data_IF_776495932107
#
_entry.id   IF_776495932107
#
_cell.length_a   1.000
_cell.length_b   1.000
_cell.length_c   1.000
_cell.angle_alpha   90.00
_cell.angle_beta   90.00
_cell.angle_gamma   90.00
#
_symmetry.space_group_name_H-M   'P 1'
#
loop_
_entity.id
_entity.type
_entity.pdbx_description
1 polymer ?
#
# COMPACT_ATOMS: atom_id res chain seq x y z
N UNK A 1 8.40 -7.06 6.92
CA UNK A 1 7.79 -8.83 6.97
C UNK A 1 7.68 -9.58 7.59
N UNK A 2 8.61 -10.18 8.44
CA UNK A 2 8.69 -11.08 9.46
C UNK A 2 7.72 -10.48 10.38
N UNK A 3 7.21 -9.49 11.10
CA UNK A 3 6.68 -9.54 12.20
C UNK A 3 5.09 -9.48 11.31
N UNK A 4 4.93 -8.79 10.57
CA UNK A 4 3.71 -9.07 9.75
C UNK A 4 3.16 -10.63 9.35
N UNK A 5 3.61 -11.05 8.99
CA UNK A 5 3.56 -13.03 8.65
C UNK A 5 3.54 -13.49 9.90
N UNK A 6 4.18 -13.41 10.81
CA UNK A 6 3.86 -13.74 12.27
C UNK A 6 2.49 -13.52 13.19
N UNK A 7 2.38 -12.44 12.56
CA UNK A 7 1.25 -11.93 13.31
C UNK A 7 -0.06 -12.34 12.46
N UNK A 8 -0.09 -12.28 10.83
CA UNK A 8 -1.44 -12.57 9.98
C UNK A 8 -1.38 -14.16 10.56
N UNK A 9 -0.34 -15.45 10.50
CA UNK A 9 -0.77 -16.46 10.14
C UNK A 9 -0.55 -17.29 11.78
N UNK A 10 -1.01 -16.19 13.15
CA UNK A 10 -0.83 -16.50 14.13
C UNK A 10 -2.26 -17.76 14.22
N UNK A 11 -1.84 -19.01 15.30
CA UNK A 11 -3.22 -19.69 15.10
C UNK A 11 -4.45 -18.56 16.15
N UNK A 12 -5.30 -18.86 15.28
CA UNK A 12 -6.42 -18.38 15.66
C UNK A 12 -7.44 -19.16 16.05
N UNK A 13 -8.21 -19.20 17.47
CA UNK A 13 -9.50 -19.76 17.59
C UNK A 13 -11.45 -19.12 17.02
N UNK A 14 -10.62 -17.56 17.28
CA UNK A 14 -11.89 -16.74 16.89
C UNK A 14 -12.06 -16.42 15.34
N UNK A 15 -11.01 -16.67 14.09
CA UNK A 15 -11.50 -16.82 13.21
C UNK A 15 -10.87 -17.91 12.38
N UNK A 16 -12.16 -18.81 11.80
CA UNK A 16 -11.71 -19.97 10.81
C UNK A 16 -10.91 -19.72 9.63
N UNK A 17 -10.41 -18.40 9.18
CA UNK A 17 -9.87 -17.96 8.33
C UNK A 17 -9.35 -16.41 8.23
N UNK A 18 -8.08 -16.03 7.91
CA UNK A 18 -7.63 -14.60 7.63
C UNK A 18 -7.57 -14.45 6.52
N UNK A 19 -8.10 -13.13 6.21
CA UNK A 19 -7.92 -12.86 4.31
C UNK A 19 -7.24 -11.56 4.37
N UNK A 20 -5.75 -11.20 4.08
CA UNK A 20 -4.73 -10.21 3.92
C UNK A 20 -5.28 -10.17 1.84
N UNK A 21 -5.45 -8.85 2.17
CA UNK A 21 -6.04 -8.11 0.64
C UNK A 21 -4.64 -7.27 0.23
N UNK A 22 -4.13 -6.98 -0.37
CA UNK A 22 -3.24 -5.61 -1.05
C UNK A 22 -3.17 -5.53 -3.09
N UNK A 23 -2.96 -4.90 -3.22
CA UNK A 23 -3.38 -4.24 -4.49
C UNK A 23 -2.11 -4.14 -5.46
N UNK A 24 -1.91 -5.25 -6.47
CA UNK A 24 -0.90 -5.55 -6.68
C UNK A 24 0.73 -6.39 -6.08
N UNK A 25 -0.47 -6.94 -5.34
CA UNK A 25 0.79 -7.98 -4.36
C UNK A 25 1.21 -8.79 -4.61
N UNK A 26 0.37 -9.65 -6.11
CA UNK A 26 1.28 -10.61 -6.48
C UNK A 26 2.33 -10.15 -7.49
N UNK A 27 3.00 -9.23 -7.89
CA UNK A 27 4.51 -8.78 -8.58
C UNK A 27 5.33 -8.01 -7.43
N UNK A 28 4.78 -8.24 -5.95
CA UNK A 28 5.48 -7.43 -5.56
C UNK A 28 5.38 -7.69 -4.25
N UNK A 29 4.69 -7.57 -2.88
CA UNK A 29 4.65 -7.79 -1.75
C UNK A 29 4.43 -9.22 -1.42
N UNK A 30 3.89 -10.14 -2.48
CA UNK A 30 3.51 -11.68 -2.03
C UNK A 30 4.62 -12.36 -2.08
N UNK A 31 5.70 -11.53 -2.73
CA UNK A 31 7.02 -12.41 -3.25
C UNK A 31 8.19 -12.34 -2.00
N UNK A 32 7.52 -11.15 -1.07
CA UNK A 32 8.57 -11.15 -0.07
C UNK A 32 8.02 -11.96 1.12
N UNK A 33 6.59 -11.87 1.40
CA UNK A 33 5.41 -13.19 2.15
C UNK A 33 6.22 -14.31 1.78
N UNK A 34 6.38 -15.16 0.45
CA UNK A 34 6.51 -16.52 0.21
C UNK A 34 8.08 -16.61 0.44
N UNK A 35 9.06 -15.61 0.39
CA UNK A 35 10.46 -15.88 0.73
C UNK A 35 10.64 -16.05 2.24
N UNK A 36 10.06 -14.99 3.11
CA UNK A 36 9.98 -15.21 4.53
C UNK A 36 9.50 -16.71 4.46
N UNK A 37 8.31 -17.14 4.41
CA UNK A 37 8.18 -18.39 4.60
C UNK A 37 8.94 -19.67 4.22
N UNK A 38 9.29 -19.68 3.63
CA UNK A 38 9.99 -20.76 2.91
C UNK A 38 11.53 -20.58 3.49
N UNK A 39 12.09 -19.78 3.81
CA UNK A 39 13.14 -19.52 4.36
C UNK A 39 13.04 -19.87 6.36
N UNK A 40 11.90 -19.56 6.63
CA UNK A 40 11.67 -19.37 8.47
C UNK A 40 11.26 -21.13 8.56
N UNK A 41 11.68 -21.85 7.71
CA UNK A 41 11.55 -23.37 8.16
C UNK A 41 10.17 -23.40 8.93
N UNK A 42 8.75 -22.76 8.22
CA UNK A 42 7.84 -22.91 8.93
C UNK A 42 7.11 -24.50 8.63
N UNK A 43 6.36 -25.36 9.51
CA UNK A 43 5.97 -26.63 9.06
C UNK A 43 5.07 -26.40 8.32
N UNK A 44 4.41 -25.06 8.21
CA UNK A 44 2.86 -25.38 6.89
C UNK A 44 3.14 -24.91 5.54
N UNK A 45 3.08 -26.01 5.18
CA UNK A 45 3.46 -25.30 3.28
C UNK A 45 2.47 -24.14 2.79
N UNK A 46 3.23 -23.59 2.08
CA UNK A 46 2.43 -22.57 1.43
C UNK A 46 2.07 -23.35 0.29
N UNK A 47 0.21 -22.84 -0.38
CA UNK A 47 -0.02 -23.42 -1.46
C UNK A 47 -0.25 -21.76 -2.24
N UNK A 48 -0.23 -22.08 -3.91
CA UNK A 48 0.19 -20.69 -4.54
C UNK A 48 -0.59 -20.83 -5.76
N UNK A 49 -1.26 -20.13 -6.53
CA UNK A 49 -1.99 -19.33 -7.77
C UNK A 49 -1.40 -19.03 -8.24
N UNK A 50 -0.60 -19.41 -9.33
CA UNK A 50 0.52 -18.46 -10.41
C UNK A 50 -0.63 -17.73 -11.53
N UNK A 51 -0.18 -16.66 -11.98
CA UNK A 51 -0.20 -16.22 -13.41
C UNK A 51 0.97 -15.65 -14.00
N UNK A 52 2.10 -16.60 -14.69
CA UNK A 52 3.21 -16.64 -15.22
C UNK A 52 3.78 -16.34 -13.70
N UNK A 53 4.75 -15.14 -13.56
CA UNK A 53 5.23 -14.85 -12.12
C UNK A 53 5.02 -14.79 -11.10
N UNK A 54 3.86 -14.48 -11.49
CA UNK A 54 2.74 -13.41 -10.34
C UNK A 54 1.94 -14.12 -9.10
N UNK A 55 1.78 -14.23 -7.96
CA UNK A 55 1.33 -14.95 -7.40
C UNK A 55 0.19 -13.97 -6.85
N UNK A 56 -1.24 -14.95 -7.51
CA UNK A 56 -2.41 -14.51 -7.60
C UNK A 56 -3.16 -14.42 -5.86
N UNK A 57 -2.63 -15.72 -5.31
CA UNK A 57 -3.50 -16.18 -4.16
C UNK A 57 -2.01 -16.94 -3.02
N UNK A 58 -1.71 -16.61 -2.47
CA UNK A 58 -1.05 -17.34 -1.70
C UNK A 58 -2.02 -17.96 -0.47
N UNK A 59 -1.64 -19.12 0.21
CA UNK A 59 -2.45 -20.00 1.28
C UNK A 59 -1.48 -20.65 1.91
N UNK A 60 -1.40 -20.17 3.76
CA UNK A 60 -0.73 -20.64 4.50
C UNK A 60 -1.73 -21.16 5.72
N UNK A 61 -1.96 -21.98 5.96
CA UNK A 61 -2.26 -22.56 7.19
C UNK A 61 -3.83 -21.46 6.99
N UNK A 62 -4.44 -21.13 8.20
CA UNK A 62 -5.81 -20.40 8.09
C UNK A 62 -5.71 -19.30 7.31
N UNK A 63 -4.26 -18.62 6.80
CA UNK A 63 -4.16 -17.44 5.94
C UNK A 63 -4.16 -17.48 4.63
N UNK A 64 -4.80 -16.43 3.73
CA UNK A 64 -5.16 -16.18 2.31
C UNK A 64 -4.56 -14.79 2.53
N UNK A 65 -3.51 -14.97 1.32
CA UNK A 65 -2.97 -13.68 0.96
C UNK A 65 -3.31 -13.08 -1.03
N UNK A 66 -4.27 -12.16 -0.87
CA UNK A 66 -5.24 -12.38 -2.27
C UNK A 66 -4.61 -10.94 -2.97
N UNK A 67 -4.27 -10.95 -4.29
CA UNK A 67 -4.02 -9.66 -5.03
C UNK A 67 -5.15 -9.10 -5.44
N UNK A 68 -5.65 -7.94 -5.05
CA UNK A 68 -7.17 -7.29 -5.50
C UNK A 68 -7.11 -6.71 -7.08
N UNK A 69 -5.65 -6.48 -7.51
CA UNK A 69 -6.21 -6.11 -8.79
C UNK A 69 -6.48 -7.01 -10.13
N UNK A 70 -6.69 -8.21 -9.61
CA UNK A 70 -6.68 -8.89 -10.52
C UNK A 70 -8.64 -8.88 -10.38
N UNK A 71 -8.51 -8.29 -9.75
CA UNK A 71 -10.55 -8.27 -9.76
C UNK A 71 -11.10 -6.77 -10.07
N UNK A 72 -9.92 -6.05 -9.67
CA UNK A 72 -10.07 -4.41 -9.89
C UNK A 72 -8.68 -3.54 -10.67
N UNK A 73 -8.69 -4.15 -12.21
CA UNK A 73 -7.51 -3.58 -12.82
C UNK A 73 -7.30 -2.72 -13.27
N UNK A 74 -6.98 -1.60 -12.26
CA UNK A 74 -6.88 -0.12 -12.40
C UNK A 74 -5.48 0.30 -11.10
N UNK A 75 -5.33 1.41 -11.07
CA UNK A 75 -4.38 2.15 -10.33
C UNK A 75 -4.87 2.17 -8.76
N UNK A 76 -4.35 2.14 -7.68
CA UNK A 76 -5.00 2.46 -6.62
C UNK A 76 -5.98 3.60 -6.29
N UNK A 77 -4.98 4.76 -7.14
CA UNK A 77 -5.51 6.02 -7.22
C UNK A 77 -7.04 6.17 -7.74
N UNK A 78 -7.23 5.38 -8.71
CA UNK A 78 -8.72 5.33 -9.35
C UNK A 78 -9.71 4.68 -8.57
N UNK A 79 -9.34 3.80 -7.64
CA UNK A 79 -10.45 3.03 -6.94
C UNK A 79 -11.24 4.17 -7.03
N UNK A 80 -11.32 5.19 -5.96
CA UNK A 80 -12.39 5.88 -5.17
C UNK A 80 -13.39 7.02 -6.01
N UNK A 81 -12.77 7.26 -7.52
CA UNK A 81 -13.76 7.34 -8.65
C UNK A 81 -13.80 6.90 -9.43
N UNK A 82 -13.71 6.03 -9.34
CA UNK A 82 -14.28 4.35 -10.19
C UNK A 82 -15.57 3.81 -9.53
N UNK A 83 -15.15 3.74 -7.87
CA UNK A 83 -16.67 3.36 -7.52
C UNK A 83 -17.49 4.62 -6.39
N UNK A 84 -17.03 5.54 -7.10
CA UNK A 84 -18.18 7.20 -6.23
C UNK A 84 -17.77 7.24 -4.91
N UNK A 85 -16.26 6.44 -4.26
CA UNK A 85 -16.57 6.81 -2.82
C UNK A 85 -16.00 8.70 -2.72
N UNK A 86 -16.47 9.05 -1.88
CA UNK A 86 -16.97 10.20 -1.13
C UNK A 86 -15.64 10.23 -0.22
N UNK A 87 -14.96 11.53 0.24
CA UNK A 87 -14.22 11.97 1.28
C UNK A 87 -12.86 11.17 1.85
N UNK A 88 -12.18 10.40 0.09
CA UNK A 88 -10.99 10.29 -0.02
C UNK A 88 -10.72 11.10 -0.93
N UNK A 89 -9.82 11.96 -0.40
CA UNK A 89 -8.40 12.80 -1.22
C UNK A 89 -7.90 11.39 -1.97
N UNK A 90 -7.62 11.98 -3.20
CA UNK A 90 -6.70 11.70 -4.17
C UNK A 90 -5.10 10.88 -3.93
N UNK A 91 -4.80 9.89 -4.46
CA UNK A 91 -3.74 9.28 -4.40
C UNK A 91 -2.78 10.59 -3.26
N UNK A 92 -2.15 10.13 -1.99
CA UNK A 92 -1.73 10.63 -1.09
C UNK A 92 -0.26 11.07 -1.76
N UNK A 93 -0.08 12.47 -1.77
CA UNK A 93 1.45 13.34 -2.17
C UNK A 93 2.26 12.43 -1.19
N UNK A 94 2.99 11.66 -1.28
CA UNK A 94 4.51 11.07 -0.44
C UNK A 94 5.46 11.00 -0.99
N UNK A 95 6.68 12.30 -0.34
CA UNK A 95 8.44 12.28 -1.02
C UNK A 95 8.53 10.40 -0.81
N UNK A 96 8.53 9.67 -1.63
CA UNK A 96 8.88 8.52 -2.07
C UNK A 96 10.50 8.42 -2.04
N UNK A 97 11.08 9.32 -2.83
CA UNK A 97 12.63 9.32 -2.54
C UNK A 97 13.10 9.84 -1.12
N UNK A 98 12.69 10.68 -0.64
CA UNK A 98 13.27 10.97 0.63
C UNK A 98 12.78 9.98 2.07
N UNK A 99 12.39 8.87 1.89
CA UNK A 99 12.23 7.50 2.37
C UNK A 99 13.73 7.06 2.37
N UNK A 100 14.44 7.41 3.04
CA UNK A 100 16.32 6.80 3.81
C UNK A 100 16.15 6.48 5.16
N UNK A 101 17.41 5.62 5.21
CA UNK A 101 17.51 5.38 6.84
C UNK A 101 17.73 6.85 7.44
N UNK A 102 18.26 7.64 6.85
CA UNK A 102 18.79 9.13 7.41
C UNK A 102 17.64 9.77 7.92
N UNK A 103 16.68 10.05 6.88
CA UNK A 103 15.52 10.46 7.01
C UNK A 103 14.20 9.81 8.22
N UNK A 104 14.65 8.55 8.41
CA UNK A 104 13.52 8.20 9.00
C UNK A 104 12.78 9.35 10.42
N UNK A 105 14.14 9.85 11.39
CA UNK A 105 13.46 10.99 12.33
C UNK A 105 13.08 12.32 11.27
N UNK A 106 13.44 12.29 10.55
CA UNK A 106 13.68 13.92 10.11
C UNK A 106 11.87 14.57 10.46
N UNK A 107 12.42 15.75 11.18
CA UNK A 107 11.19 16.99 11.42
C UNK A 107 11.49 18.29 10.54
N UNK A 108 10.95 19.06 10.00
CA UNK A 108 11.77 20.41 9.70
C UNK A 108 10.89 20.55 8.69
N UNK A 109 11.23 21.46 7.44
CA UNK A 109 10.69 21.97 5.96
C UNK A 109 10.25 20.63 5.66
N UNK A 110 9.21 21.11 4.10
CA UNK A 110 8.97 19.87 3.26
C UNK A 110 10.00 19.74 2.72
N UNK A 111 9.81 18.42 2.13
CA UNK A 111 10.93 18.01 1.19
C UNK A 111 11.00 18.93 -0.33
N UNK A 112 12.26 18.85 -0.90
CA UNK A 112 12.13 19.68 -2.60
C UNK A 112 10.94 18.20 -3.27
N UNK A 113 10.50 19.26 -4.06
CA UNK A 113 10.14 18.43 -5.16
C UNK A 113 10.47 17.17 -5.97
N UNK A 114 11.57 17.41 -5.82
CA UNK A 114 12.73 15.93 -6.53
C UNK A 114 12.29 14.94 -5.57
N UNK A 115 11.83 14.96 -5.20
CA UNK A 115 11.06 13.69 -3.74
C UNK A 115 10.21 13.12 -4.17
N UNK A 116 9.40 13.92 -4.56
CA UNK A 116 8.00 13.01 -4.53
C UNK A 116 7.72 12.47 -6.37
N UNK A 117 8.85 12.75 -7.07
CA UNK A 117 8.72 11.57 -8.19
C UNK A 117 8.26 11.95 -9.30
N UNK A 118 8.04 13.39 -9.54
CA UNK A 118 7.55 13.98 -10.50
C UNK A 118 7.08 13.95 -11.88
N UNK A 119 8.21 13.01 -12.38
CA UNK A 119 8.54 12.10 -13.84
C UNK A 119 7.57 11.46 -14.07
N UNK A 120 6.85 10.93 -12.95
CA UNK A 120 5.37 9.58 -12.90
C UNK A 120 3.83 10.16 -12.80
N UNK A 121 4.27 11.60 -12.47
CA UNK A 121 3.07 12.37 -12.47
C UNK A 121 1.75 12.21 -13.83
N UNK A 122 0.52 12.08 -14.24
CA UNK A 122 0.46 12.95 -15.46
C UNK A 122 0.21 14.32 -15.65
N UNK A 123 0.10 14.32 -16.85
CA UNK A 123 0.66 16.39 -16.98
C UNK A 123 -0.39 17.43 -15.60
N UNK A 124 -2.07 16.94 -15.48
CA UNK A 124 -2.39 17.23 -14.83
C UNK A 124 -2.18 17.09 -13.69
N UNK A 125 -1.75 15.93 -12.93
CA UNK A 125 -1.86 15.89 -11.83
C UNK A 125 -0.59 16.65 -11.34
N UNK A 126 0.33 16.65 -12.04
CA UNK A 126 1.56 17.55 -11.94
C UNK A 126 1.82 19.17 -11.48
N UNK A 127 0.49 19.62 -12.50
CA UNK A 127 0.00 21.13 -12.37
C UNK A 127 -0.44 20.92 -10.86
N UNK A 128 -1.42 20.56 -10.51
CA UNK A 128 -2.28 20.74 -9.27
C UNK A 128 -0.82 20.20 -7.88
N UNK A 129 -0.19 19.39 -7.95
CA UNK A 129 1.25 18.95 -7.38
C UNK A 129 2.08 20.29 -7.23
N UNK A 130 2.37 20.77 -8.16
CA UNK A 130 3.62 21.71 -8.33
C UNK A 130 2.78 23.55 -7.26
N UNK A 131 1.47 23.20 -7.74
CA UNK A 131 0.89 24.61 -6.77
C UNK A 131 0.91 24.50 -5.43
N UNK A 132 0.04 23.31 -4.90
CA UNK A 132 0.20 22.80 -3.56
C UNK A 132 1.32 22.86 -3.44
N UNK A 133 3.00 22.24 -3.52
CA UNK A 133 3.66 22.46 -2.74
C UNK A 133 4.45 23.56 -2.19
N UNK A 134 4.44 24.49 -3.78
CA UNK A 134 4.44 26.02 -3.79
C UNK A 134 3.67 26.74 -2.02
N UNK A 135 2.65 26.33 -2.27
CA UNK A 135 1.52 27.08 -1.24
C UNK A 135 2.44 26.15 0.29
N UNK A 136 2.68 25.33 0.27
CA UNK A 136 3.15 24.29 1.63
C UNK A 136 4.26 25.03 2.18
N UNK A 137 5.30 25.40 1.19
CA UNK A 137 6.58 25.41 1.51
C UNK A 137 6.13 27.12 2.12
N UNK A 138 5.72 27.86 1.49
CA UNK A 138 5.36 28.93 1.99
C UNK A 138 4.52 29.48 2.93
N UNK A 139 3.64 28.36 3.61
CA UNK A 139 2.76 27.61 4.68
C UNK A 139 4.33 27.71 5.61
N UNK A 140 5.62 27.22 5.63
CA UNK A 140 6.30 27.09 6.26
C UNK A 140 5.83 25.70 7.11
N UNK A 141 5.13 24.68 6.45
CA UNK A 141 4.72 23.47 7.27
C UNK A 141 5.75 22.64 7.52
N UNK A 142 5.60 22.18 8.44
CA UNK A 142 6.60 20.93 9.55
C UNK A 142 6.14 20.11 8.74
N UNK A 143 6.69 19.61 8.27
CA UNK A 143 7.32 18.24 7.62
C UNK A 143 7.37 17.09 8.77
N UNK A 144 6.75 16.09 9.62
CA UNK A 144 7.26 15.12 10.32
C UNK A 144 7.37 13.60 9.49
N UNK A 145 8.78 13.04 9.20
CA UNK A 145 8.56 11.87 8.21
C UNK A 145 7.46 10.95 8.97
N UNK A 146 7.97 10.51 10.19
CA UNK A 146 6.91 9.25 10.76
C UNK A 146 5.35 9.83 10.75
N UNK A 147 5.31 10.79 11.44
CA UNK A 147 3.66 11.48 11.10
C UNK A 147 3.43 11.07 9.45
N UNK A 148 3.67 11.51 8.83
CA UNK A 148 3.49 11.47 7.25
C UNK A 148 3.50 10.39 6.65
N UNK A 149 4.69 9.04 6.96
CA UNK A 149 4.46 7.78 6.28
C UNK A 149 3.26 6.96 6.72
N UNK A 150 2.88 7.00 8.21
CA UNK A 150 1.92 6.24 8.87
C UNK A 150 0.47 6.88 8.20
N UNK A 151 0.73 8.29 8.18
CA UNK A 151 -0.65 9.04 8.07
C UNK A 151 -0.71 8.14 6.05
N UNK A 152 -0.07 8.52 5.37
CA UNK A 152 -0.07 8.19 4.01
C UNK A 152 -0.23 6.85 3.46
N UNK A 153 0.29 5.56 4.31
CA UNK A 153 -0.06 4.20 4.56
C UNK A 153 -1.58 4.01 4.77
N UNK A 154 -1.89 4.26 5.94
CA UNK A 154 -3.40 4.59 6.48
C UNK A 154 -4.68 4.87 5.38
N UNK A 155 -3.79 6.10 4.64
CA UNK A 155 -4.88 6.46 3.73
C UNK A 155 -5.22 5.20 2.66
N UNK A 156 -3.52 4.98 1.95
CA UNK A 156 -3.72 3.92 1.23
C UNK A 156 -4.36 2.30 1.65
N UNK A 157 -4.13 2.61 2.53
CA UNK A 157 -5.13 1.21 3.17
C UNK A 157 -6.60 1.49 3.14
N UNK A 158 -7.05 1.98 3.55
CA UNK A 158 -8.56 2.95 3.31
C UNK A 158 -9.37 2.74 2.54
N UNK A 159 -8.17 3.67 1.52
CA UNK A 159 -8.67 2.97 -0.22
C UNK A 159 -9.06 2.02 -0.48
N UNK A 160 -8.32 1.17 -0.50
CA UNK A 160 -8.68 -0.53 -0.72
C UNK A 160 -9.69 -0.62 -0.40
N UNK A 161 -9.47 -0.70 1.08
CA UNK A 161 -10.81 -1.33 2.53
C UNK A 161 -11.97 -1.24 1.81
N UNK A 162 -12.32 0.49 1.58
CA UNK A 162 -13.82 0.79 0.92
C UNK A 162 -13.46 0.54 -0.54
N UNK A 163 -12.65 0.12 -1.18
CA UNK A 163 -12.71 -0.11 -2.52
C UNK A 163 -13.20 -1.69 -2.58
N UNK A 164 -12.81 -2.58 -1.48
CA UNK A 164 -13.27 -3.78 -1.80
C UNK A 164 -14.37 -4.04 -1.01
N UNK A 165 -15.25 -3.03 -0.41
CA UNK A 165 -16.45 -3.28 0.34
C UNK A 165 -17.01 -2.93 -0.84
N UNK A 166 -16.90 -1.62 -1.37
CA UNK A 166 -18.00 -1.33 -2.79
C UNK A 166 -17.81 -2.52 -3.78
N UNK A 167 -17.07 -3.29 -4.03
CA UNK A 167 -16.69 -3.88 -4.85
C UNK A 167 -17.80 -5.35 -4.62
N UNK A 168 -17.44 -5.69 -3.57
CA UNK A 168 -18.37 -6.82 -2.85
C UNK A 168 -19.95 -6.39 -2.69
N UNK A 169 -20.84 -5.71 -3.40
CA UNK A 169 -22.03 -5.06 -3.54
C UNK A 169 -22.48 -5.19 -4.78
N UNK A 170 -21.21 -5.60 -6.31
CA UNK A 170 -21.41 -5.95 -7.41
C UNK A 170 -22.31 -7.19 -7.76
#
# INVERSE_FOLDING_TARGET
VKQFVEFATRPTKNFKQIICIAHNAGAFDSQFILRYLVESNNYVEPKLILNGTKIILLTVGQTKYIDSINYMPMRLSMLPKAFGLKGISGKGLFPHLFKTVENQYYTGPLPDIRYFSPDTMEPDESEEFLAWHVVMVSKNVEFDFQREIVAYCGNDVDNLRRACLAFSKI
#
